data_IF_433743080964
#
_entry.id   IF_433743080964
#
_cell.length_a   1.000
_cell.length_b   1.000
_cell.length_c   1.000
_cell.angle_alpha   90.00
_cell.angle_beta   90.00
_cell.angle_gamma   90.00
#
_symmetry.space_group_name_H-M   'P 1'
#
loop_
_entity.id
_entity.type
_entity.pdbx_description
1 polymer ?
#
# COMPACT_ATOMS: atom_id res chain seq x y z
N UNK A 1 28.40 16.71 -17.95
CA UNK A 1 27.14 16.03 -17.02
C UNK A 1 27.26 16.41 -15.85
N UNK A 2 25.99 17.24 -15.60
CA UNK A 2 26.04 18.06 -14.14
C UNK A 2 25.57 16.28 -13.37
N UNK A 3 26.66 16.15 -11.65
CA UNK A 3 26.11 15.45 -10.94
C UNK A 3 24.78 15.72 -10.20
N UNK A 4 24.10 15.17 -10.94
CA UNK A 4 22.68 14.85 -9.95
C UNK A 4 23.11 14.85 -8.41
N UNK A 5 22.83 15.77 -7.73
CA UNK A 5 23.23 16.03 -6.35
C UNK A 5 21.83 14.84 -5.85
N UNK A 6 22.26 13.75 -4.99
CA UNK A 6 21.11 12.82 -4.76
C UNK A 6 20.56 13.57 -3.17
N UNK A 7 19.02 14.19 -3.51
CA UNK A 7 18.43 14.32 -2.17
C UNK A 7 18.54 13.56 -1.67
N UNK A 8 18.96 13.78 -0.23
CA UNK A 8 18.59 12.95 0.40
C UNK A 8 17.58 13.06 1.33
N UNK A 9 16.60 12.50 2.00
CA UNK A 9 14.99 12.80 2.53
C UNK A 9 15.77 12.83 4.09
N UNK A 10 15.09 14.93 4.26
CA UNK A 10 15.89 15.43 5.57
C UNK A 10 14.59 14.45 6.59
N UNK A 11 13.63 14.25 6.25
CA UNK A 11 13.07 12.68 7.10
C UNK A 11 13.54 11.71 7.66
N UNK A 12 14.79 11.19 7.07
CA UNK A 12 15.62 9.80 7.28
C UNK A 12 16.53 10.66 8.43
N UNK A 13 16.66 9.59 9.58
CA UNK A 13 17.44 9.68 10.79
C UNK A 13 19.17 9.57 9.91
N UNK A 14 19.62 10.99 10.46
CA UNK A 14 21.08 10.91 10.39
C UNK A 14 22.15 9.83 9.94
N UNK A 15 21.68 9.44 11.40
CA UNK A 15 22.36 7.99 12.22
C UNK A 15 22.32 6.30 10.34
N UNK A 16 21.10 6.21 10.24
CA UNK A 16 20.66 5.62 8.67
C UNK A 16 21.61 5.79 7.68
N UNK A 17 21.88 7.54 7.22
CA UNK A 17 22.26 7.85 6.21
C UNK A 17 24.19 7.05 6.66
N UNK A 18 24.25 8.02 7.35
CA UNK A 18 25.83 7.49 7.80
C UNK A 18 26.07 5.81 7.98
N UNK A 19 25.13 5.36 8.60
CA UNK A 19 25.69 4.13 8.81
C UNK A 19 25.54 3.13 7.08
N UNK A 20 24.82 3.66 6.46
CA UNK A 20 24.61 3.58 5.14
C UNK A 20 25.71 3.15 4.05
N UNK A 21 25.68 4.66 3.89
CA UNK A 21 27.20 5.63 3.45
C UNK A 21 28.52 4.28 4.23
N UNK A 22 28.69 4.38 5.11
CA UNK A 22 29.98 3.76 5.90
C UNK A 22 30.17 2.21 5.66
N UNK A 23 28.77 1.35 5.63
CA UNK A 23 28.82 0.12 4.99
C UNK A 23 28.76 0.12 3.63
N UNK A 24 28.72 0.85 2.59
CA UNK A 24 29.08 1.36 1.21
C UNK A 24 30.50 1.32 1.36
N UNK A 25 31.54 2.02 1.94
CA UNK A 25 32.69 2.06 1.90
C UNK A 25 33.56 1.00 2.09
N UNK A 26 32.52 -0.03 2.53
CA UNK A 26 33.66 -1.42 3.08
C UNK A 26 33.38 -2.65 2.04
N UNK A 27 31.61 -2.50 1.78
CA UNK A 27 31.21 -3.45 0.95
C UNK A 27 29.78 -3.21 0.27
N UNK A 28 29.50 -3.19 -0.77
CA UNK A 28 28.15 -2.62 -1.75
C UNK A 28 27.33 -3.74 -1.06
N UNK A 29 27.67 -4.78 -0.91
CA UNK A 29 26.62 -6.13 -0.63
C UNK A 29 26.39 -5.89 0.65
N UNK A 30 27.36 -4.76 1.85
CA UNK A 30 26.58 -5.07 3.41
C UNK A 30 25.59 -3.81 3.23
N UNK A 31 26.10 -2.64 2.09
CA UNK A 31 24.75 -1.95 2.29
C UNK A 31 23.44 -2.18 1.32
N UNK A 32 23.85 -3.45 0.34
CA UNK A 32 22.63 -4.04 0.45
C UNK A 32 21.77 -5.06 1.25
N UNK A 33 22.40 -5.40 1.82
CA UNK A 33 22.01 -6.56 3.54
C UNK A 33 21.31 -5.45 4.16
N UNK A 34 21.92 -4.11 4.70
CA UNK A 34 21.50 -2.99 5.54
C UNK A 34 20.12 -2.45 4.53
N UNK A 35 20.28 -1.89 3.41
CA UNK A 35 19.09 -1.33 3.09
C UNK A 35 17.58 -1.69 2.82
N UNK A 36 18.14 -3.04 2.44
CA UNK A 36 17.17 -4.31 2.21
C UNK A 36 16.52 -4.39 3.55
N UNK A 37 17.39 -4.98 4.81
CA UNK A 37 16.69 -5.07 6.27
C UNK A 37 15.63 -3.85 6.66
N UNK A 38 15.87 -2.46 6.35
CA UNK A 38 15.30 -1.40 6.46
C UNK A 38 14.14 -1.61 5.55
N UNK A 39 14.16 -1.81 4.10
CA UNK A 39 13.07 -1.47 3.11
C UNK A 39 11.81 -2.53 3.46
N UNK A 40 11.68 -3.71 3.79
CA UNK A 40 11.41 -4.70 4.24
C UNK A 40 10.74 -4.44 5.84
N UNK A 41 11.18 -3.54 6.40
CA UNK A 41 10.64 -3.72 8.01
C UNK A 41 9.78 -2.34 8.21
N UNK A 42 8.59 -2.75 8.38
CA UNK A 42 7.67 -1.14 8.59
C UNK A 42 8.03 -0.79 9.86
N UNK A 43 7.83 0.62 10.18
CA UNK A 43 7.87 1.35 11.31
C UNK A 43 6.48 0.89 12.03
N UNK A 44 6.10 0.69 13.29
CA UNK A 44 4.98 0.40 13.97
C UNK A 44 4.97 1.92 14.99
N UNK A 45 3.68 2.79 14.58
CA UNK A 45 3.45 3.99 15.13
C UNK A 45 2.25 3.68 16.58
N UNK A 46 1.74 4.35 17.20
CA UNK A 46 0.58 4.30 18.24
C UNK A 46 -0.03 4.90 17.34
N UNK A 47 -1.38 3.86 17.95
CA UNK A 47 -2.79 4.31 17.04
C UNK A 47 -2.83 5.76 17.23
N UNK A 48 -3.63 6.22 16.02
CA UNK A 48 -3.94 7.98 16.92
C UNK A 48 -5.74 8.16 16.92
N UNK A 49 -5.61 9.11 17.85
CA UNK A 49 -7.82 9.33 18.68
C UNK A 49 -8.39 8.98 17.38
N UNK A 50 -8.14 9.33 16.31
CA UNK A 50 -9.43 9.10 15.40
C UNK A 50 -9.57 7.96 14.77
N UNK A 51 -8.72 6.67 15.52
CA UNK A 51 -8.30 5.58 14.91
C UNK A 51 -9.62 4.68 15.92
N UNK A 52 -9.66 5.31 17.37
CA UNK A 52 -9.83 3.84 18.75
C UNK A 52 -11.27 3.81 18.30
N UNK A 53 -12.27 4.35 18.16
CA UNK A 53 -13.50 4.26 18.03
C UNK A 53 -13.56 2.96 16.71
N UNK A 54 -13.05 3.05 15.55
CA UNK A 54 -12.94 1.80 14.87
C UNK A 54 -12.38 0.35 15.18
N UNK A 55 -11.56 0.78 15.85
CA UNK A 55 -10.58 -0.49 16.77
C UNK A 55 -11.44 -1.20 17.86
N UNK A 56 -11.92 -0.08 18.58
CA UNK A 56 -12.95 -0.47 20.03
C UNK A 56 -14.08 -1.51 19.25
N UNK A 57 -14.69 -1.09 18.41
CA UNK A 57 -15.84 -0.86 17.85
C UNK A 57 -16.01 -2.58 16.58
N UNK A 58 -14.80 -2.95 16.49
CA UNK A 58 -14.17 -4.03 15.26
C UNK A 58 -14.27 -5.19 16.14
N UNK A 59 -14.49 -5.76 15.25
CA UNK A 59 -15.14 -7.55 15.74
C UNK A 59 -13.50 -7.75 14.73
N UNK A 60 -12.11 -7.85 16.33
CA UNK A 60 -11.03 -8.38 15.78
C UNK A 60 -10.94 -10.00 15.97
N UNK A 61 -10.49 -10.66 14.53
CA UNK A 61 -9.82 -12.41 14.84
C UNK A 61 -8.69 -12.04 14.29
N UNK A 62 -7.92 -13.09 14.80
CA UNK A 62 -7.00 -14.19 14.02
C UNK A 62 -6.97 -14.59 12.86
N UNK A 63 -6.50 -14.39 11.53
CA UNK A 63 -6.59 -14.88 10.52
C UNK A 63 -4.98 -15.45 10.00
N UNK A 64 -5.11 -17.15 10.25
CA UNK A 64 -3.83 -17.83 9.22
C UNK A 64 -4.04 -17.61 7.84
N UNK A 65 -2.18 -17.51 7.35
CA UNK A 65 -2.19 -17.46 6.00
C UNK A 65 -1.55 -18.28 5.60
N UNK A 66 -1.39 -19.61 4.79
CA UNK A 66 -0.52 -20.55 4.67
C UNK A 66 -0.14 -20.84 3.60
N UNK A 67 -0.11 -19.43 2.51
CA UNK A 67 0.98 -19.25 1.40
C UNK A 67 2.28 -18.32 2.07
N UNK A 68 2.32 -17.91 3.00
CA UNK A 68 2.98 -16.84 3.15
C UNK A 68 3.41 -17.43 4.84
N UNK A 69 2.59 -18.71 5.38
CA UNK A 69 3.28 -19.33 6.88
C UNK A 69 3.06 -18.00 7.82
N UNK A 70 1.85 -17.37 7.82
CA UNK A 70 1.71 -15.68 8.92
C UNK A 70 0.49 -15.90 9.39
N UNK A 71 0.05 -15.18 10.77
CA UNK A 71 -0.95 -14.63 10.84
C UNK A 71 -1.25 -13.77 10.97
N UNK A 72 -2.03 -12.80 10.50
CA UNK A 72 -2.38 -11.55 10.39
C UNK A 72 -4.04 -11.45 11.84
N UNK A 73 -3.78 -9.88 11.88
CA UNK A 73 -5.17 -9.66 12.87
C UNK A 73 -6.34 -8.57 11.46
N UNK A 74 -7.35 -9.52 11.61
CA UNK A 74 -8.44 -8.82 10.61
C UNK A 74 -9.66 -7.91 11.40
N UNK A 75 -9.70 -7.04 10.57
CA UNK A 75 -11.28 -6.13 11.50
C UNK A 75 -12.34 -5.78 10.50
N UNK A 76 -13.66 -6.63 11.26
CA UNK A 76 -15.06 -6.35 10.68
C UNK A 76 -15.54 -5.51 11.75
N UNK A 77 -15.78 -4.53 10.66
CA UNK A 77 -16.29 -3.12 11.26
C UNK A 77 -17.42 -2.79 10.62
N UNK A 78 -18.95 -2.68 11.33
CA UNK A 78 -20.69 -2.61 11.26
C UNK A 78 -21.17 -3.96 10.98
N UNK A 79 -22.08 -4.20 10.77
CA UNK A 79 -23.09 -5.03 10.43
C UNK A 79 -23.97 -5.65 9.03
N UNK A 80 -23.37 -5.00 8.10
CA UNK A 80 -24.08 -5.59 7.05
C UNK A 80 -23.74 -6.65 6.18
N UNK A 81 -24.17 -7.17 5.84
CA UNK A 81 -23.90 -8.28 4.55
C UNK A 81 -23.15 -7.59 3.55
N UNK A 82 -23.27 -6.26 3.10
CA UNK A 82 -22.48 -5.78 2.08
C UNK A 82 -21.15 -5.75 2.56
N UNK A 83 -20.09 -5.83 2.04
CA UNK A 83 -18.96 -5.96 2.69
C UNK A 83 -18.23 -4.87 1.90
N UNK A 84 -17.02 -3.80 2.46
CA UNK A 84 -16.23 -3.48 1.45
C UNK A 84 -14.50 -4.10 1.96
N UNK A 85 -13.54 -4.35 1.19
CA UNK A 85 -12.50 -4.47 1.53
C UNK A 85 -11.50 -3.14 1.84
N UNK A 86 -10.70 -2.90 2.92
CA UNK A 86 -10.10 -1.54 3.53
C UNK A 86 -8.42 -2.31 3.11
N UNK A 87 -7.78 -1.66 2.97
CA UNK A 87 -6.54 -2.48 2.56
C UNK A 87 -5.50 -0.99 2.63
N UNK A 88 -4.80 -0.86 4.21
CA UNK A 88 -3.54 0.27 4.23
C UNK A 88 -2.45 0.23 3.51
N UNK A 89 -1.80 1.16 3.42
CA UNK A 89 0.06 1.64 3.46
C UNK A 89 0.97 0.98 3.87
N UNK A 90 1.98 1.24 3.46
CA UNK A 90 3.16 1.02 4.52
C UNK A 90 2.95 1.80 5.80
N UNK A 91 3.61 0.75 6.77
CA UNK A 91 3.36 1.62 8.03
C UNK A 91 2.22 1.82 8.68
N UNK A 92 1.22 1.76 7.88
CA UNK A 92 -0.20 1.86 8.21
C UNK A 92 -1.07 0.46 9.05
N UNK A 93 -2.43 0.08 8.83
CA UNK A 93 -2.56 -0.81 9.93
C UNK A 93 -4.30 -0.52 9.67
N UNK A 94 -5.13 -1.82 9.69
CA UNK A 94 -5.97 -1.96 9.55
C UNK A 94 -7.52 -1.10 9.57
N UNK A 95 -6.85 -0.19 10.69
CA UNK A 95 -8.07 1.01 11.09
C UNK A 95 -7.66 2.66 10.40
N UNK A 96 -6.54 2.31 9.36
CA UNK A 96 -6.09 3.63 9.21
C UNK A 96 -7.22 4.49 8.13
N UNK A 97 -7.88 3.41 7.22
CA UNK A 97 -9.03 4.29 6.31
C UNK A 97 -10.47 4.37 7.21
N UNK A 98 -10.58 4.83 8.87
CA UNK A 98 -11.57 4.71 9.10
C UNK A 98 -12.34 5.69 9.05
N UNK A 99 -11.94 6.98 8.51
CA UNK A 99 -12.98 8.05 7.55
C UNK A 99 -13.93 7.45 6.91
N UNK A 100 -13.08 6.58 5.40
CA UNK A 100 -13.98 6.14 4.65
C UNK A 100 -14.78 4.81 4.67
N UNK A 101 -14.06 4.27 6.38
CA UNK A 101 -15.15 3.02 6.83
C UNK A 101 -16.78 3.77 7.30
N UNK A 102 -16.61 5.13 8.32
CA UNK A 102 -17.64 5.42 8.60
C UNK A 102 -18.86 5.92 7.27
N UNK A 103 -17.93 6.36 6.53
CA UNK A 103 -18.82 7.09 5.45
C UNK A 103 -19.62 6.05 4.82
N UNK A 104 -18.52 5.01 4.10
CA UNK A 104 -19.59 3.43 4.07
C UNK A 104 -20.76 3.22 4.91
N UNK A 105 -20.15 2.40 5.88
CA UNK A 105 -21.29 2.31 7.06
C UNK A 105 -22.38 3.22 6.87
N UNK A 106 -22.76 4.22 6.80
CA UNK A 106 -23.63 5.11 7.01
C UNK A 106 -24.37 4.85 5.68
N UNK A 107 -23.57 4.34 4.42
CA UNK A 107 -24.44 3.98 2.96
C UNK A 107 -24.86 2.59 3.39
N UNK A 108 -25.28 1.96 4.59
CA UNK A 108 -25.42 0.61 4.56
C UNK A 108 -24.51 -0.75 4.15
N UNK A 109 -23.36 -0.51 4.05
CA UNK A 109 -22.19 -0.88 4.13
C UNK A 109 -21.65 -1.76 5.53
N UNK A 110 -20.54 -2.78 5.70
CA UNK A 110 -19.81 -3.09 6.45
C UNK A 110 -18.59 -3.36 6.06
N UNK A 111 -17.19 -2.98 6.46
CA UNK A 111 -15.92 -3.27 6.00
C UNK A 111 -15.32 -4.21 6.60
N UNK A 112 -14.33 -5.14 5.76
CA UNK A 112 -13.16 -5.42 6.88
C UNK A 112 -12.01 -4.98 5.98
N UNK A 113 -11.02 -5.29 6.82
CA UNK A 113 -10.09 -4.78 7.14
C UNK A 113 -8.68 -5.70 8.03
N UNK A 114 -7.60 -5.22 7.47
CA UNK A 114 -6.45 -5.93 8.42
C UNK A 114 -5.38 -5.33 8.36
N UNK A 115 -5.06 -5.85 9.58
CA UNK A 115 -2.79 -5.80 9.79
C UNK A 115 -2.49 -6.68 9.05
N UNK A 116 -1.58 -6.15 8.11
CA UNK A 116 -0.63 -7.02 7.23
C UNK A 116 0.56 -7.54 7.70
N UNK A 117 1.42 -8.40 7.70
CA UNK A 117 2.36 -9.36 7.88
C UNK A 117 3.34 -7.93 8.50
N UNK A 118 3.95 -7.97 9.98
CA UNK A 118 4.41 -6.95 10.35
C UNK A 118 3.83 -5.83 11.07
N UNK A 119 2.59 -5.39 10.43
CA UNK A 119 1.99 -4.15 10.67
C UNK A 119 0.90 -4.27 11.85
N UNK A 120 0.64 -3.04 12.64
CA UNK A 120 -0.46 -3.12 13.95
C UNK A 120 -0.07 -4.13 14.81
N UNK A 121 -1.29 -4.85 15.01
CA UNK A 121 -1.59 -6.12 15.91
C UNK A 121 -0.71 -7.48 15.17
N UNK A 122 -0.55 -7.51 13.75
CA UNK A 122 -0.10 -8.47 12.95
C UNK A 122 1.54 -8.76 13.88
N UNK A 123 2.06 -10.26 13.72
CA UNK A 123 3.04 -10.66 14.09
C UNK A 123 4.28 -9.87 13.13
N UNK A 124 5.25 -11.04 13.66
CA UNK A 124 6.58 -11.38 12.32
C UNK A 124 7.30 -9.24 12.98
N UNK A 125 8.62 -9.35 12.19
CA UNK A 125 9.13 -8.03 11.82
C UNK A 125 8.96 -7.97 10.36
N UNK A 126 8.98 -8.22 9.55
CA UNK A 126 9.58 -7.87 8.00
C UNK A 126 8.46 -8.38 7.28
N UNK A 127 8.17 -7.77 5.96
CA UNK A 127 7.33 -8.07 4.88
C UNK A 127 7.38 -7.30 3.88
N UNK A 128 6.90 -7.96 2.87
CA UNK A 128 6.75 -7.49 1.55
C UNK A 128 5.43 -7.31 0.70
N UNK A 129 5.46 -6.62 -0.34
CA UNK A 129 4.01 -6.43 -0.74
C UNK A 129 3.37 -8.38 -1.36
N UNK A 130 4.07 -9.13 -1.82
CA UNK A 130 3.28 -9.81 -1.75
C UNK A 130 2.80 -10.55 -0.97
N UNK A 131 3.17 -10.48 0.10
CA UNK A 131 2.34 -11.04 1.62
C UNK A 131 1.35 -9.92 1.60
N UNK A 132 1.32 -8.41 1.31
CA UNK A 132 -0.09 -7.82 1.04
C UNK A 132 -1.29 -8.79 0.36
N UNK A 133 -0.84 -8.69 -0.77
CA UNK A 133 -1.47 -9.62 -2.05
C UNK A 133 -2.00 -11.14 -1.24
N UNK A 134 -0.90 -11.77 -0.51
CA UNK A 134 -1.58 -13.29 -0.33
C UNK A 134 -2.34 -12.67 0.75
N UNK A 135 -2.57 -11.59 1.68
CA UNK A 135 -3.25 -11.78 2.74
C UNK A 135 -4.51 -11.41 2.59
N UNK A 136 -4.97 -10.39 0.85
CA UNK A 136 -6.00 -9.90 0.55
C UNK A 136 -6.99 -11.31 0.14
N UNK A 137 -6.31 -12.23 -0.72
CA UNK A 137 -6.78 -13.36 -1.10
C UNK A 137 -7.23 -14.25 0.32
N UNK A 138 -6.30 -14.22 1.26
CA UNK A 138 -6.99 -15.03 2.56
C UNK A 138 -7.90 -14.56 2.82
N UNK A 139 -8.13 -13.20 3.02
CA UNK A 139 -9.23 -12.36 3.32
C UNK A 139 -10.59 -12.23 2.94
N UNK A 140 -10.39 -12.60 1.72
CA UNK A 140 -11.16 -12.59 0.69
C UNK A 140 -12.12 -13.88 0.59
N UNK A 141 -11.10 -15.13 0.78
CA UNK A 141 -11.36 -16.36 0.98
C UNK A 141 -12.05 -17.14 2.06
N UNK A 142 -12.22 -15.74 3.19
CA UNK A 142 -12.53 -16.03 4.47
C UNK A 142 -14.24 -15.19 4.61
N UNK A 143 -13.56 -13.66 4.68
CA UNK A 143 -14.53 -12.68 4.75
C UNK A 143 -15.60 -12.53 3.79
N UNK A 144 -14.83 -12.77 2.52
CA UNK A 144 -15.97 -12.43 0.94
C UNK A 144 -17.41 -13.11 0.90
N UNK A 145 -17.64 -12.72 0.06
CA UNK A 145 -17.90 -11.78 -1.47
C UNK A 145 -17.57 -10.31 -0.94
N UNK A 146 -16.97 -9.52 -1.23
CA UNK A 146 -16.59 -8.07 -1.60
C UNK A 146 -17.31 -7.50 -2.19
N UNK A 147 -18.26 -6.41 -1.96
CA UNK A 147 -18.74 -5.67 -3.19
C UNK A 147 -17.85 -4.53 -3.65
N UNK A 148 -16.74 -3.96 -3.22
CA UNK A 148 -15.91 -3.00 -3.57
C UNK A 148 -14.73 -2.75 -2.98
N UNK A 149 -13.25 -2.60 -3.44
CA UNK A 149 -12.32 -2.60 -2.24
C UNK A 149 -11.17 -1.26 -2.41
N UNK A 150 -10.74 -0.96 -1.20
CA UNK A 150 -10.30 0.83 -1.57
C UNK A 150 -8.94 0.50 -0.67
N UNK A 151 -7.58 0.98 -1.32
CA UNK A 151 -6.45 0.79 -1.19
C UNK A 151 -5.80 2.16 -1.27
N UNK A 152 -5.13 2.14 0.02
CA UNK A 152 -4.02 3.40 -0.25
C UNK A 152 -2.75 3.38 0.02
N UNK A 153 -2.23 3.87 -1.15
CA UNK A 153 -0.64 3.65 -1.01
C UNK A 153 -0.20 1.96 -1.44
N UNK A 154 0.73 1.47 -0.76
CA UNK A 154 1.30 -0.05 -0.96
C UNK A 154 -0.08 -0.89 -0.94
N UNK A 155 -1.20 -0.55 -0.14
CA UNK A 155 -2.48 -1.12 -0.46
C UNK A 155 -2.88 -1.24 -1.94
N UNK A 156 -3.28 0.07 -2.67
CA UNK A 156 -3.54 0.35 -4.05
C UNK A 156 -2.75 -0.59 -4.88
N UNK A 157 -1.27 -0.62 -4.56
CA UNK A 157 -1.00 -1.54 -5.50
C UNK A 157 -1.53 -3.09 -5.47
N UNK A 158 -1.69 -3.25 -3.86
CA UNK A 158 -1.88 -4.86 -3.53
C UNK A 158 -3.30 -5.48 -4.38
N UNK A 159 -4.01 -4.03 -3.87
CA UNK A 159 -5.67 -4.76 -4.60
C UNK A 159 -5.55 -4.88 -6.59
N UNK A 160 -4.67 -3.94 -7.12
CA UNK A 160 -4.61 -4.17 -8.53
C UNK A 160 -3.99 -5.29 -8.84
N UNK A 161 -2.82 -6.03 -7.87
CA UNK A 161 -1.99 -7.12 -7.68
C UNK A 161 -3.29 -8.54 -7.51
N UNK A 162 -3.88 -8.51 -6.55
CA UNK A 162 -4.70 -9.43 -5.97
C UNK A 162 -6.11 -9.41 -6.74
N UNK A 163 -6.47 -8.43 -7.95
CA UNK A 163 -7.55 -8.30 -8.78
C UNK A 163 -6.81 -9.51 -10.11
N UNK A 164 -5.67 -9.58 -10.79
CA UNK A 164 -5.06 -9.76 -11.65
C UNK A 164 -5.28 -11.00 -11.00
N UNK A 165 -4.91 -11.53 -10.00
CA UNK A 165 -4.32 -13.30 -9.19
C UNK A 165 -6.09 -13.43 -8.75
N UNK A 166 -7.30 -12.64 -9.04
CA UNK A 166 -8.64 -13.37 -8.83
C UNK A 166 -9.58 -12.90 -7.83
N UNK A 167 -8.81 -11.71 -7.08
CA UNK A 167 -9.55 -11.01 -6.14
C UNK A 167 -11.22 -10.91 -7.18
N UNK A 168 -12.01 -10.85 -6.37
CA UNK A 168 -13.70 -10.54 -7.42
C UNK A 168 -13.89 -9.46 -6.49
N UNK A 169 -14.43 -8.33 -7.07
CA UNK A 169 -15.21 -6.94 -6.85
C UNK A 169 -15.36 -6.17 -7.92
N UNK A 170 -16.48 -5.37 -8.15
CA UNK A 170 -17.14 -4.52 -8.72
C UNK A 170 -16.46 -3.37 -9.04
N UNK A 171 -16.12 -2.41 -8.29
CA UNK A 171 -15.01 -1.42 -8.43
C UNK A 171 -14.05 -1.38 -7.42
N UNK A 172 -12.85 -0.72 -7.95
CA UNK A 172 -11.99 -0.38 -6.90
C UNK A 172 -11.94 0.86 -6.68
N UNK A 173 -10.55 1.68 -5.19
CA UNK A 173 -10.57 2.72 -5.66
C UNK A 173 -9.23 2.72 -4.88
N UNK A 174 -8.06 3.45 -5.58
CA UNK A 174 -6.64 3.48 -5.04
C UNK A 174 -6.21 5.18 -4.94
N UNK A 175 -5.89 5.33 -3.58
CA UNK A 175 -5.58 6.38 -3.52
C UNK A 175 -4.23 6.47 -3.06
N UNK A 176 -3.27 7.61 -3.47
CA UNK A 176 -2.02 7.90 -3.32
C UNK A 176 -0.94 6.77 -3.24
N UNK A 177 -1.55 5.83 -4.63
CA UNK A 177 -0.64 4.37 -4.75
C UNK A 177 0.82 4.55 -5.72
N UNK A 178 1.32 4.07 -5.08
CA UNK A 178 2.52 3.61 -6.20
C UNK A 178 2.47 3.39 -7.08
N UNK A 179 3.05 2.76 -8.35
CA UNK A 179 2.77 2.29 -9.74
C UNK A 179 4.28 1.46 -9.92
N UNK A 180 5.76 2.00 -9.76
CA UNK A 180 6.41 0.28 -10.40
C UNK A 180 7.62 0.70 -8.56
N UNK A 181 7.66 -0.95 -8.73
CA UNK A 181 8.26 -1.48 -7.87
C UNK A 181 9.99 -1.35 -7.93
N UNK A 182 10.05 -1.32 -8.81
CA UNK A 182 11.40 -0.80 -9.21
C UNK A 182 11.33 0.53 -8.85
N UNK A 183 11.31 1.61 -9.03
CA UNK A 183 11.07 2.81 -8.86
C UNK A 183 11.19 3.14 -7.27
N UNK A 184 10.22 2.65 -6.65
CA UNK A 184 10.03 2.70 -5.31
C UNK A 184 11.23 1.94 -4.29
N UNK A 185 12.05 0.78 -5.04
CA UNK A 185 13.28 0.53 -4.27
C UNK A 185 14.75 1.63 -4.74
N UNK A 186 14.22 1.98 -5.97
CA UNK A 186 15.72 3.06 -6.70
C UNK A 186 15.20 4.71 -5.43
N UNK A 187 14.10 4.62 -5.61
CA UNK A 187 13.30 6.40 -4.74
C UNK A 187 14.07 5.95 -3.26
N UNK A 188 13.59 4.70 -2.27
CA UNK A 188 13.90 4.59 -1.29
C UNK A 188 15.45 4.44 -1.18
N UNK A 189 16.34 3.78 -2.11
CA UNK A 189 17.67 3.83 -1.85
C UNK A 189 18.62 5.21 -1.78
N UNK A 190 17.84 5.89 -3.09
CA UNK A 190 18.57 7.75 -2.72
C UNK A 190 17.95 8.27 -1.32
N UNK A 191 16.78 7.83 -1.19
CA UNK A 191 16.14 8.76 0.39
C UNK A 191 17.22 8.76 1.18
N UNK A 192 17.58 6.95 1.39
CA UNK A 192 18.80 6.88 2.49
C UNK A 192 19.86 7.02 2.24
N UNK A 193 20.41 7.90 0.97
CA UNK A 193 21.52 8.50 0.80
C UNK A 193 22.57 7.49 -0.03
N UNK A 194 22.18 6.28 -0.52
CA UNK A 194 23.04 4.98 -1.17
C UNK A 194 22.95 5.36 -2.98
N UNK A 195 24.22 4.89 -3.16
CA UNK A 195 23.87 5.08 -4.72
C UNK A 195 23.31 4.16 -5.50
N UNK A 196 22.71 4.59 -6.64
CA UNK A 196 21.90 3.42 -7.65
C UNK A 196 22.33 1.86 -7.54
N UNK A 197 23.57 1.73 -7.49
CA UNK A 197 24.08 0.25 -7.68
C UNK A 197 23.50 -0.45 -6.39
N UNK A 198 23.31 -0.41 -5.47
CA UNK A 198 22.45 -0.47 -3.82
C UNK A 198 21.29 -1.25 -4.35
N UNK A 199 20.41 -0.15 -5.36
CA UNK A 199 19.11 -0.23 -5.66
C UNK A 199 19.04 -1.46 -6.85
N UNK A 200 20.34 -1.65 -7.82
CA UNK A 200 20.04 -2.74 -8.28
C UNK A 200 20.69 -4.22 -7.65
N UNK A 201 21.52 -4.12 -6.50
CA UNK A 201 22.06 -5.38 -6.16
C UNK A 201 20.55 -5.53 -5.01
N UNK A 202 19.67 -4.97 -4.48
CA UNK A 202 18.32 -5.31 -3.72
C UNK A 202 17.85 -6.27 -4.73
N UNK A 203 17.33 -5.21 -6.28
CA UNK A 203 16.49 -5.88 -7.27
C UNK A 203 17.05 -7.19 -7.07
N UNK A 204 18.17 -7.52 -7.86
CA UNK A 204 18.68 -9.08 -7.67
C UNK A 204 18.47 -9.82 -6.90
N UNK A 205 18.45 -9.32 -5.62
CA UNK A 205 18.47 -10.26 -4.48
C UNK A 205 17.23 -10.40 -3.68
N UNK A 206 16.54 -10.02 -4.18
CA UNK A 206 15.11 -10.00 -4.63
C UNK A 206 14.68 -11.02 -4.75
N UNK A 207 14.76 -11.04 -6.28
CA UNK A 207 14.22 -11.49 -7.56
C UNK A 207 15.19 -13.42 -7.35
N UNK A 208 16.23 -13.15 -7.42
CA UNK A 208 16.82 -14.13 -6.90
C UNK A 208 16.26 -14.96 -5.63
N UNK A 209 15.95 -14.47 -4.80
CA UNK A 209 15.34 -15.23 -3.21
C UNK A 209 13.97 -15.69 -3.73
N UNK A 210 13.00 -14.64 -4.39
CA UNK A 210 11.63 -15.15 -4.57
C UNK A 210 11.33 -15.68 -5.92
N UNK A 211 12.19 -15.76 -7.10
CA UNK A 211 11.91 -16.56 -7.93
C UNK A 211 10.72 -16.11 -8.77
N UNK A 212 11.02 -14.22 -8.89
CA UNK A 212 10.27 -13.85 -8.98
C UNK A 212 10.55 -12.48 -10.22
N UNK A 213 10.16 -11.93 -11.04
CA UNK A 213 10.69 -10.71 -11.64
C UNK A 213 10.04 -9.51 -10.89
N UNK A 214 10.59 -8.51 -10.25
CA UNK A 214 9.97 -7.41 -9.25
C UNK A 214 9.25 -7.00 -10.14
N UNK A 215 9.46 -6.13 -11.32
CA UNK A 215 8.50 -5.27 -12.02
C UNK A 215 7.29 -5.72 -12.51
N UNK A 216 7.15 -6.77 -12.49
CA UNK A 216 5.77 -8.06 -12.46
C UNK A 216 4.74 -7.68 -11.85
N UNK A 217 4.89 -7.16 -10.55
CA UNK A 217 4.23 -6.49 -9.80
C UNK A 217 3.99 -5.39 -9.31
N UNK A 218 4.00 -4.60 -10.22
CA UNK A 218 4.12 -3.10 -10.57
C UNK A 218 2.29 -2.72 -10.78
N UNK A 219 1.83 -1.55 -9.94
CA UNK A 219 0.83 -1.46 -10.36
C UNK A 219 0.34 -1.20 -11.83
N UNK A 220 1.30 -0.74 -12.60
CA UNK A 220 0.94 -0.28 -13.84
C UNK A 220 1.10 -2.02 -14.89
N UNK A 221 1.58 -2.86 -14.31
CA UNK A 221 1.90 -4.09 -15.26
C UNK A 221 0.40 -4.50 -14.73
N UNK A 222 -0.08 -4.85 -13.31
CA UNK A 222 -1.23 -5.45 -13.09
C UNK A 222 -2.97 -4.77 -13.70
N UNK A 223 -2.65 -3.84 -13.89
CA UNK A 223 -3.49 -2.50 -14.53
C UNK A 223 -3.65 -2.99 -15.81
N UNK A 224 -2.95 -3.25 -16.53
CA UNK A 224 -3.72 -4.25 -17.97
C UNK A 224 -4.50 -5.44 -17.61
N UNK A 225 -4.75 -5.99 -16.08
CA UNK A 225 -5.38 -6.98 -16.63
C UNK A 225 -6.44 -6.90 -15.57
N UNK A 226 -6.71 -5.80 -15.10
CA UNK A 226 -7.96 -5.34 -14.62
C UNK A 226 -9.17 -4.58 -15.44
N UNK A 227 -10.24 -4.93 -15.09
CA UNK A 227 -11.22 -4.73 -16.15
C UNK A 227 -12.14 -3.99 -16.02
N UNK A 228 -12.30 -4.04 -14.59
CA UNK A 228 -13.22 -3.36 -13.31
C UNK A 228 -12.96 -2.00 -13.52
N UNK A 229 -14.31 -1.32 -13.32
CA UNK A 229 -13.62 0.11 -13.13
C UNK A 229 -13.04 0.56 -11.74
N UNK A 230 -12.03 1.54 -11.80
CA UNK A 230 -10.73 2.14 -11.03
C UNK A 230 -11.19 3.67 -10.72
N UNK A 231 -11.42 3.72 -9.66
CA UNK A 231 -11.20 5.24 -9.04
C UNK A 231 -10.14 5.29 -8.63
N UNK A 232 -8.93 6.27 -9.40
CA UNK A 232 -7.61 6.81 -8.85
C UNK A 232 -7.89 7.94 -8.00
N UNK A 233 -7.33 8.09 -6.90
CA UNK A 233 -7.49 9.56 -5.91
C UNK A 233 -5.42 9.51 -6.20
N UNK A 234 -5.06 11.00 -6.14
CA UNK A 234 -3.74 11.34 -6.04
C UNK A 234 -3.83 12.67 -5.54
N UNK A 235 -2.67 13.34 -4.67
CA UNK A 235 -2.50 14.23 -4.62
C UNK A 235 -1.14 15.15 -5.09
N UNK A 236 -1.10 16.21 -5.28
CA UNK A 236 0.07 16.88 -6.09
C UNK A 236 1.23 17.62 -5.18
N UNK A 237 0.33 17.53 -3.57
CA UNK A 237 1.93 17.42 -2.96
C UNK A 237 1.95 16.74 -2.48
N UNK A 238 1.90 15.28 -2.86
CA UNK A 238 2.42 14.20 -2.03
C UNK A 238 4.05 13.84 -2.31
N UNK A 239 4.88 14.21 -0.78
CA UNK A 239 5.88 14.28 -0.92
C UNK A 239 6.80 12.46 -1.28
N UNK A 240 5.44 11.27 -0.50
CA UNK A 240 5.99 10.34 -0.94
C UNK A 240 5.81 9.70 -2.12
N UNK A 241 4.93 9.81 -2.88
CA UNK A 241 4.55 9.17 -4.49
C UNK A 241 4.02 10.66 -4.94
N UNK A 242 5.03 10.71 -5.77
CA UNK A 242 4.81 11.62 -7.28
C UNK A 242 3.37 11.86 -7.93
N UNK A 243 2.93 12.71 -8.09
CA UNK A 243 1.43 12.66 -8.71
C UNK A 243 1.65 11.93 -10.55
N UNK A 244 3.07 12.26 -10.74
CA UNK A 244 3.05 11.39 -12.32
C UNK A 244 3.03 9.41 -12.14
N UNK A 245 2.97 9.19 -11.28
CA UNK A 245 2.83 7.71 -10.97
C UNK A 245 1.34 7.10 -11.07
N UNK A 246 0.37 8.12 -10.42
CA UNK A 246 -0.98 8.27 -10.84
C UNK A 246 -1.31 8.15 -12.48
N UNK A 247 -0.72 8.89 -13.16
CA UNK A 247 -0.81 9.24 -14.61
C UNK A 247 -0.70 8.11 -15.17
N UNK A 248 1.01 7.50 -14.90
CA UNK A 248 1.19 6.31 -15.36
C UNK A 248 0.42 5.22 -15.08
N UNK A 249 0.08 5.02 -13.84
CA UNK A 249 -0.93 4.14 -13.83
C UNK A 249 -2.39 4.12 -14.70
N UNK A 250 -2.96 5.33 -14.55
CA UNK A 250 -4.45 5.94 -15.22
C UNK A 250 -4.06 5.30 -16.96
N UNK A 251 -3.18 5.51 -17.46
CA UNK A 251 -2.76 5.34 -18.56
C UNK A 251 -2.60 3.63 -19.07
N UNK A 252 -2.30 2.58 -17.94
CA UNK A 252 -2.54 1.59 -18.07
C UNK A 252 -4.16 0.39 -17.47
N UNK A 253 -4.83 1.31 -17.24
CA UNK A 253 -6.28 1.21 -17.04
C UNK A 253 -6.82 1.20 -18.02
N UNK A 254 -7.75 0.07 -18.53
CA UNK A 254 -9.05 0.14 -19.25
C UNK A 254 -10.12 0.99 -19.16
N UNK A 255 -10.74 0.73 -17.76
CA UNK A 255 -11.95 1.44 -17.00
C UNK A 255 -11.00 2.19 -15.93
N UNK A 256 -11.28 3.69 -16.18
CA UNK A 256 -10.85 3.97 -15.05
C UNK A 256 -11.29 5.70 -15.09
N UNK A 257 -11.25 6.71 -13.67
CA UNK A 257 -11.90 7.86 -13.60
C UNK A 257 -10.53 8.46 -12.43
N UNK A 258 -10.05 9.74 -13.09
CA UNK A 258 -8.77 10.00 -11.78
C UNK A 258 -9.13 11.70 -11.41
N UNK A 259 -8.73 11.45 -10.23
CA UNK A 259 -9.30 12.90 -9.56
C UNK A 259 -7.60 12.84 -8.62
N UNK A 260 -7.66 14.28 -9.62
CA UNK A 260 -6.24 14.80 -8.82
C UNK A 260 -6.88 15.80 -7.58
N UNK A 261 -6.34 15.90 -6.32
CA UNK A 261 -6.57 16.88 -5.41
C UNK A 261 -5.07 17.71 -5.26
N UNK A 262 -4.90 18.85 -4.37
CA UNK A 262 -4.21 19.29 -3.97
C UNK A 262 -4.04 19.69 -2.36
N UNK A 263 -2.94 20.56 -2.00
CA UNK A 263 -2.79 20.87 -0.36
C UNK A 263 -3.32 20.11 0.63
N UNK A 264 -3.52 18.29 0.10
CA UNK A 264 -3.79 17.15 0.78
C UNK A 264 -3.10 16.43 1.15
N UNK A 265 -1.30 16.03 0.57
CA UNK A 265 -0.45 15.40 0.46
C UNK A 265 -0.90 13.62 0.40
N UNK A 266 0.30 13.15 0.79
CA UNK A 266 -0.17 11.68 0.90
C UNK A 266 -0.96 10.82 1.88
N UNK A 267 -1.17 11.63 2.94
CA UNK A 267 -1.96 11.02 4.37
C UNK A 267 -3.23 12.25 4.95
N UNK A 268 -3.59 13.40 4.61
CA UNK A 268 -4.85 14.12 4.73
C UNK A 268 -5.65 13.52 3.75
N UNK A 269 -5.24 13.38 2.67
CA UNK A 269 -6.33 13.03 1.25
C UNK A 269 -7.15 11.74 1.83
N UNK A 270 -7.26 10.95 3.22
CA UNK A 270 -7.83 9.64 3.36
C UNK A 270 -8.86 10.73 4.30
N UNK A 271 -8.95 11.79 4.95
CA UNK A 271 -9.69 12.40 6.03
C UNK A 271 -10.33 13.54 5.27
N UNK A 272 -10.11 13.67 3.61
CA UNK A 272 -10.57 14.94 3.33
C UNK A 272 -12.42 14.46 3.04
N UNK A 273 -13.29 15.39 2.97
CA UNK A 273 -14.43 15.11 2.96
C UNK A 273 -15.23 15.17 1.57
N UNK A 274 -14.40 15.64 0.82
CA UNK A 274 -14.52 15.96 -0.95
C UNK A 274 -13.93 14.60 -1.73
N UNK A 275 -13.25 14.32 -0.88
CA UNK A 275 -12.56 13.05 -1.67
C UNK A 275 -13.05 11.87 -0.87
N UNK A 276 -13.72 11.70 -0.08
CA UNK A 276 -14.41 10.68 0.56
C UNK A 276 -15.73 10.70 0.17
N UNK A 277 -16.78 11.92 -0.13
CA UNK A 277 -17.85 11.69 -0.83
C UNK A 277 -18.15 11.21 -2.35
N UNK A 278 -16.57 11.82 -2.68
CA UNK A 278 -16.57 11.23 -4.29
C UNK A 278 -16.53 9.57 -4.34
N UNK A 279 -15.82 9.15 -3.35
CA UNK A 279 -15.79 7.81 -3.23
C UNK A 279 -17.24 6.94 -2.65
N UNK A 280 -17.57 7.51 -2.16
CA UNK A 280 -18.75 6.85 -1.95
C UNK A 280 -19.61 7.07 -3.13
N UNK A 281 -20.13 7.90 -3.60
CA UNK A 281 -20.55 8.80 -5.40
C UNK A 281 -20.34 7.46 -6.14
N UNK A 282 -18.89 7.30 -6.41
CA UNK A 282 -18.07 6.49 -7.37
C UNK A 282 -18.63 5.28 -6.83
N UNK A 283 -18.45 4.75 -5.91
CA UNK A 283 -18.93 3.18 -5.35
C UNK A 283 -20.49 2.92 -5.46
N UNK A 284 -21.09 3.95 -4.98
CA UNK A 284 -22.56 3.86 -5.32
C UNK A 284 -23.56 4.20 -6.35
N UNK A 285 -22.82 5.00 -7.42
CA UNK A 285 -23.66 4.94 -8.66
C UNK A 285 -23.68 3.44 -9.62
N UNK A 286 -25.08 3.03 -9.66
CA UNK A 286 -25.38 2.67 -10.54
C UNK A 286 -25.23 2.54 -11.77
N UNK A 287 -24.09 2.32 -12.52
CA UNK A 287 -24.39 2.43 -14.38
C UNK A 287 -24.78 1.28 -14.89
#
# INVERSE_FOLDING_TARGET
>A
MPKKTTKIDTRVPKFIVFMGQFLYRISPFLAEKFARKLFITPIKHKIPKREFQMEAESIQTKLFVPSINKEIVVYAYGNSTKKILLVHGWSGRGTQLVKIADAVLKNGYSTISFDAPAHGKSGTKTTLMLEFIESILAVEKQYGPFEFAIGHSLGGMSILNAIKKGLQVKKAVVIGSGNSVVNIVNTFVEKIGLPHKVAVLMRNSFEKKYQFDMESFSAYVAAKDVTIPVLVFHDTDDEDIPVSEAHHLAENLSNKEVIITNNLGHRKILGDASVINRIVEFLLIKK
#
